data_IF_604604527991
#
_entry.id   IF_604604527991
#
_cell.length_a   1.000
_cell.length_b   1.000
_cell.length_c   1.000
_cell.angle_alpha   90.00
_cell.angle_beta   90.00
_cell.angle_gamma   90.00
#
_symmetry.space_group_name_H-M   'P 1'
#
loop_
_entity.id
_entity.type
_entity.pdbx_description
1 polymer ?
#
# COMPACT_ATOMS: atom_id res chain seq x y z
N UNK A 1 10.23 -0.16 9.17
CA UNK A 1 9.33 -0.49 10.17
C UNK A 1 8.22 -1.13 9.99
N UNK A 2 7.70 -1.86 10.44
CA UNK A 2 6.33 -2.66 10.11
C UNK A 2 5.31 -1.85 11.19
N UNK A 3 4.14 -2.13 10.48
CA UNK A 3 3.07 -1.07 11.22
C UNK A 3 1.66 -2.06 11.13
N UNK A 4 0.27 -2.00 11.64
CA UNK A 4 -0.71 -2.34 11.53
C UNK A 4 -1.85 -1.12 11.40
N UNK A 5 -2.19 0.08 12.38
CA UNK A 5 -3.22 1.16 12.38
C UNK A 5 -2.52 2.07 12.53
N UNK A 6 -1.55 2.70 12.82
CA UNK A 6 -0.53 3.85 13.42
C UNK A 6 -1.16 5.16 11.97
N UNK A 7 -0.92 4.87 10.53
CA UNK A 7 -0.94 5.42 9.76
C UNK A 7 -2.85 5.65 9.03
N UNK A 8 -3.66 5.18 10.17
CA UNK A 8 -4.93 4.42 8.98
C UNK A 8 -5.90 5.13 10.08
N UNK A 9 -5.29 5.75 11.28
CA UNK A 9 -6.62 6.53 12.27
C UNK A 9 -6.32 7.99 11.96
N UNK A 10 -7.24 8.83 12.63
CA UNK A 10 -7.40 9.88 13.12
C UNK A 10 -5.83 10.39 13.91
N UNK A 11 -5.44 11.68 13.65
CA UNK A 11 -4.48 12.17 14.43
C UNK A 11 -4.64 12.60 15.92
N UNK A 12 -5.91 12.37 16.46
CA UNK A 12 -5.85 12.16 17.79
C UNK A 12 -5.89 10.57 18.44
N UNK A 13 -5.75 9.88 17.82
CA UNK A 13 -6.16 8.23 18.17
C UNK A 13 -4.90 8.00 18.85
N UNK A 14 -4.58 7.26 19.96
CA UNK A 14 -3.82 6.85 20.81
C UNK A 14 -2.68 6.02 20.11
N UNK A 15 -2.91 5.62 19.09
CA UNK A 15 -2.01 4.84 17.71
C UNK A 15 -1.47 5.59 16.99
N UNK A 16 -1.98 6.46 16.55
CA UNK A 16 -1.32 7.46 15.30
C UNK A 16 -0.42 7.92 15.42
N UNK A 17 0.81 7.90 14.44
CA UNK A 17 1.94 8.08 13.86
C UNK A 17 2.10 8.66 13.11
N UNK A 18 3.00 10.12 13.22
CA UNK A 18 3.07 11.26 12.37
C UNK A 18 4.51 10.46 11.76
N UNK A 19 4.88 10.58 10.21
CA UNK A 19 5.48 10.09 9.23
C UNK A 19 6.52 11.26 9.12
N UNK A 20 6.34 12.25 9.26
CA UNK A 20 7.04 13.26 9.36
C UNK A 20 7.92 13.83 10.83
N UNK A 21 7.35 13.74 11.91
CA UNK A 21 8.05 13.12 13.34
C UNK A 21 8.78 11.88 13.23
N UNK A 22 8.62 10.71 13.02
CA UNK A 22 9.39 10.21 12.62
C UNK A 22 10.60 9.67 11.68
N UNK A 23 10.52 10.81 10.81
CA UNK A 23 12.02 11.04 9.66
C UNK A 23 12.66 12.11 10.57
N UNK A 24 11.81 12.97 11.62
CA UNK A 24 12.65 13.98 11.99
C UNK A 24 13.48 13.68 13.24
N UNK A 25 13.08 12.92 13.57
CA UNK A 25 13.65 11.88 14.81
C UNK A 25 14.76 11.20 14.27
N UNK A 26 14.44 10.35 13.35
CA UNK A 26 15.64 9.80 12.57
C UNK A 26 17.13 10.25 12.22
N UNK A 27 16.62 11.77 11.63
CA UNK A 27 17.67 12.61 11.38
C UNK A 27 18.40 13.35 12.80
N UNK A 28 17.42 13.65 13.52
CA UNK A 28 18.26 13.90 15.00
C UNK A 28 19.15 13.24 15.55
N UNK A 29 18.71 11.78 15.76
CA UNK A 29 19.45 10.72 16.09
C UNK A 29 20.74 10.61 14.98
N UNK A 30 20.46 10.13 13.80
CA UNK A 30 21.31 9.26 12.66
C UNK A 30 22.07 10.51 11.94
N UNK A 31 21.55 11.74 12.23
CA UNK A 31 21.86 12.72 10.78
C UNK A 31 21.08 12.78 9.58
N UNK A 32 21.67 13.53 8.47
CA UNK A 32 21.17 13.25 7.34
C UNK A 32 21.23 12.12 6.54
N UNK A 33 22.15 11.31 6.97
CA UNK A 33 22.52 9.84 6.52
C UNK A 33 21.69 9.15 7.21
N UNK A 34 20.57 9.17 8.14
CA UNK A 34 19.95 7.89 8.66
C UNK A 34 19.09 7.00 7.94
N UNK A 35 19.15 5.45 8.61
CA UNK A 35 18.99 4.44 8.20
C UNK A 35 17.74 4.29 7.88
N UNK A 36 16.53 5.20 8.26
CA UNK A 36 14.57 4.85 7.90
C UNK A 36 14.58 5.29 7.08
N UNK A 37 14.30 4.32 6.17
CA UNK A 37 14.25 3.99 4.63
C UNK A 37 12.78 3.81 3.98
N UNK A 38 12.12 2.98 4.76
CA UNK A 38 11.62 2.02 4.71
C UNK A 38 10.03 1.82 5.09
N UNK A 39 8.70 1.75 5.37
CA UNK A 39 7.93 1.68 6.21
C UNK A 39 7.17 0.06 5.55
N UNK A 40 5.90 -0.42 6.59
CA UNK A 40 5.43 -1.47 5.99
C UNK A 40 4.43 -1.42 6.23
N UNK A 41 3.14 -1.06 5.69
CA UNK A 41 1.61 -0.76 6.30
C UNK A 41 0.85 -1.76 5.50
N UNK A 42 -0.20 -2.59 6.25
CA UNK A 42 -1.68 -2.69 5.69
C UNK A 42 -2.46 -2.21 4.37
N UNK A 43 -2.02 -2.62 3.39
CA UNK A 43 -3.19 -1.81 2.23
C UNK A 43 -3.18 -3.24 0.91
N UNK A 44 -4.86 -2.58 1.20
CA UNK A 44 -5.31 -3.73 -0.39
C UNK A 44 -6.84 -2.83 -0.68
N UNK A 45 -7.77 -3.52 -1.98
CA UNK A 45 -8.65 -2.67 -1.80
C UNK A 45 -9.82 -2.54 -0.98
N UNK A 46 -9.69 -3.02 -0.22
CA UNK A 46 -10.56 -3.09 1.29
C UNK A 46 -9.72 -1.88 2.18
N UNK A 47 -9.05 -2.45 2.41
CA UNK A 47 -7.85 -1.23 3.71
C UNK A 47 -7.02 -0.12 2.35
N UNK A 48 -7.80 0.72 1.78
CA UNK A 48 -7.29 1.70 1.40
C UNK A 48 -6.92 3.13 1.70
N UNK A 49 -7.29 2.94 3.48
CA UNK A 49 -7.00 4.40 3.75
C UNK A 49 -5.51 5.11 3.79
N UNK A 50 -4.59 4.02 3.53
CA UNK A 50 -2.84 4.60 2.83
C UNK A 50 -3.34 5.38 1.69
N UNK A 51 -4.00 5.32 1.25
CA UNK A 51 -4.14 6.05 -0.21
C UNK A 51 -5.40 7.41 0.06
N UNK A 52 -6.67 7.09 0.49
CA UNK A 52 -7.66 7.80 0.51
C UNK A 52 -7.29 9.12 2.14
N UNK A 53 -7.06 8.53 2.92
CA UNK A 53 -7.35 8.94 4.26
C UNK A 53 -5.80 10.44 4.79
N UNK A 54 -6.45 11.46 4.25
CA UNK A 54 -5.20 12.72 5.07
C UNK A 54 -4.98 12.64 6.02
N UNK A 55 -4.32 12.36 7.03
CA UNK A 55 -3.76 12.57 8.62
C UNK A 55 -2.44 12.78 8.96
N UNK A 56 -1.62 12.82 7.64
CA UNK A 56 -0.27 13.57 7.80
C UNK A 56 0.19 14.86 7.36
N UNK A 57 1.59 15.35 8.12
CA UNK A 57 1.80 17.08 7.95
C UNK A 57 0.73 17.90 8.99
N UNK A 58 1.02 19.09 8.96
CA UNK A 58 0.76 20.07 9.81
C UNK A 58 -0.57 20.20 9.85
N UNK A 59 -1.43 20.08 8.38
CA UNK A 59 -2.68 20.54 8.57
C UNK A 59 -3.49 19.82 8.25
N UNK A 60 -2.81 17.76 8.10
CA UNK A 60 -3.56 16.50 7.57
C UNK A 60 -3.72 17.17 5.97
N UNK A 61 -2.60 17.33 5.09
CA UNK A 61 -2.78 17.65 3.77
C UNK A 61 -2.30 16.37 3.01
N UNK A 62 -1.54 15.86 3.76
CA UNK A 62 -1.09 14.48 2.88
C UNK A 62 -1.84 13.58 3.77
N UNK A 63 -1.93 12.01 2.37
CA UNK A 63 -2.01 10.98 2.78
C UNK A 63 -0.37 10.02 3.29
N UNK A 64 -0.30 8.95 3.63
CA UNK A 64 0.69 8.35 4.03
C UNK A 64 1.83 7.99 3.16
N UNK A 65 1.07 7.98 1.85
CA UNK A 65 1.97 7.72 0.24
C UNK A 65 2.37 8.83 0.14
N UNK A 66 1.53 9.80 -0.37
CA UNK A 66 1.93 11.03 -0.40
C UNK A 66 2.77 11.46 0.52
N UNK A 67 2.84 11.61 1.77
CA UNK A 67 3.61 12.25 2.83
C UNK A 67 4.91 11.14 2.70
N UNK A 68 5.22 9.97 2.41
CA UNK A 68 6.23 9.17 2.18
C UNK A 68 7.22 9.57 0.99
N UNK A 69 5.97 9.69 -0.28
CA UNK A 69 7.35 10.13 -1.66
C UNK A 69 7.53 11.21 -1.06
N UNK A 70 7.25 12.34 -0.73
CA UNK A 70 7.70 13.22 -0.35
C UNK A 70 8.76 13.72 0.64
N UNK A 71 9.00 12.82 1.01
CA UNK A 71 9.75 12.41 2.10
C UNK A 71 10.88 11.19 1.80
N UNK A 72 10.84 11.04 1.08
CA UNK A 72 11.71 9.66 0.15
C UNK A 72 11.72 8.71 0.90
N UNK A 73 10.57 8.47 1.14
CA UNK A 73 10.73 7.04 2.62
C UNK A 73 9.48 5.77 1.44
N UNK A 74 10.20 4.69 1.05
CA UNK A 74 10.06 3.54 0.72
C UNK A 74 8.87 2.74 1.02
N UNK A 75 7.54 2.41 0.69
CA UNK A 75 6.23 1.96 1.24
C UNK A 75 6.28 0.32 0.80
N UNK A 76 6.40 -0.62 1.89
CA UNK A 76 5.45 -1.78 1.51
C UNK A 76 4.41 -2.21 2.00
N UNK A 77 3.91 -2.74 0.81
CA UNK A 77 2.17 -3.41 1.29
C UNK A 77 2.23 -4.55 1.83
N UNK A 78 1.72 -4.67 3.25
CA UNK A 78 1.42 -6.11 3.92
C UNK A 78 0.06 -6.34 3.70
N UNK A 79 -0.50 -7.80 3.61
CA UNK A 79 -1.74 -8.09 3.82
C UNK A 79 -2.64 -7.56 1.95
N UNK A 80 -1.69 -7.81 1.20
CA UNK A 80 -2.40 -7.68 -0.21
C UNK A 80 -3.66 -8.61 -0.37
N UNK A 81 -3.30 -9.56 -0.29
CA UNK A 81 -4.65 -10.57 -0.15
C UNK A 81 -5.78 -10.91 0.80
N UNK A 82 -5.09 -9.85 1.92
CA UNK A 82 -6.76 -9.57 2.92
C UNK A 82 -6.92 -11.26 3.66
N UNK A 83 -5.47 -11.81 3.95
CA UNK A 83 -5.74 -13.20 4.71
C UNK A 83 -6.42 -14.32 4.12
N UNK A 84 -6.18 -14.39 2.47
CA UNK A 84 -6.86 -14.89 1.52
C UNK A 84 -8.33 -14.54 1.40
N UNK A 85 -8.61 -13.74 2.16
CA UNK A 85 -10.60 -13.24 1.87
C UNK A 85 -10.72 -13.03 0.99
N UNK A 86 -9.69 -12.23 0.01
CA UNK A 86 -9.66 -11.54 -1.36
C UNK A 86 -9.88 -12.71 -2.61
N UNK A 87 -9.44 -13.97 -1.71
CA UNK A 87 -9.46 -14.48 -3.35
C UNK A 87 -10.99 -15.70 -3.50
N UNK A 88 -11.72 -15.23 -2.89
CA UNK A 88 -13.06 -15.81 -2.87
C UNK A 88 -13.43 -15.16 -4.22
N UNK A 89 -14.24 -15.81 -4.98
CA UNK A 89 -15.37 -15.88 -5.96
C UNK A 89 -16.24 -14.48 -5.38
N UNK A 90 -16.42 -13.16 -6.64
CA UNK A 90 -17.29 -12.27 -6.35
C UNK A 90 -16.74 -10.98 -5.54
N UNK A 91 -15.61 -11.40 -4.92
CA UNK A 91 -15.13 -10.11 -3.59
C UNK A 91 -14.55 -9.36 -4.61
N UNK A 92 -13.64 -9.73 -5.48
CA UNK A 92 -12.61 -8.69 -6.17
C UNK A 92 -13.72 -8.20 -7.73
N UNK A 93 -13.25 -6.98 -7.90
CA UNK A 93 -14.13 -6.50 -9.15
C UNK A 93 -13.38 -6.87 -10.01
N UNK A 94 -13.94 -6.80 -11.49
CA UNK A 94 -12.79 -7.82 -12.59
C UNK A 94 -12.46 -6.28 -13.24
N UNK A 95 -11.39 -6.46 -13.19
CA UNK A 95 -10.30 -5.19 -14.25
C UNK A 95 -8.98 -5.95 -15.13
N UNK A 96 -8.90 -5.06 -16.10
CA UNK A 96 -7.96 -6.05 -16.93
C UNK A 96 -8.10 -7.28 -17.60
N UNK A 97 -7.29 -7.58 -18.31
CA UNK A 97 -7.30 -8.71 -18.41
C UNK A 97 -7.14 -9.84 -17.55
N UNK A 98 -7.44 -9.80 -16.19
CA UNK A 98 -6.69 -10.50 -14.98
C UNK A 98 -7.96 -11.25 -14.19
N UNK A 99 -8.05 -13.07 -14.76
CA UNK A 99 -8.97 -13.75 -14.37
C UNK A 99 -9.10 -13.90 -13.23
N UNK A 100 -7.45 -14.44 -12.27
CA UNK A 100 -7.57 -14.76 -11.43
C UNK A 100 -7.89 -13.42 -10.19
N UNK A 101 -8.30 -13.85 -8.75
CA UNK A 101 -8.43 -13.20 -7.74
C UNK A 101 -7.30 -12.46 -7.13
N UNK A 102 -5.95 -13.14 -6.79
CA UNK A 102 -4.73 -13.13 -6.68
C UNK A 102 -4.08 -12.02 -7.35
N UNK A 103 -4.06 -11.83 -8.79
CA UNK A 103 -3.29 -11.18 -9.59
C UNK A 103 -4.11 -9.88 -9.60
N UNK A 104 -5.65 -9.69 -9.37
CA UNK A 104 -6.76 -8.66 -9.58
C UNK A 104 -5.70 -7.84 -7.85
N UNK A 105 -5.69 -8.53 -6.76
CA UNK A 105 -5.44 -7.94 -6.01
C UNK A 105 -3.67 -7.44 -5.83
N UNK A 106 -3.22 -8.42 -6.41
CA UNK A 106 -1.28 -7.49 -6.41
C UNK A 106 -1.22 -6.94 -7.42
N UNK A 107 -1.70 -6.73 -8.57
CA UNK A 107 -2.06 -5.85 -9.55
C UNK A 107 -2.73 -4.27 -8.91
N UNK A 108 -3.53 -4.66 -8.31
CA UNK A 108 -3.96 -2.70 -7.98
C UNK A 108 -2.93 -2.71 -6.97
N UNK A 109 -2.45 -3.37 -5.76
CA UNK A 109 -1.06 -3.08 -4.58
C UNK A 109 -0.07 -2.20 -5.77
N UNK A 110 0.31 -3.16 -7.12
CA UNK A 110 1.67 -3.18 -7.61
C UNK A 110 1.37 -1.48 -8.44
N UNK A 111 -0.17 -0.85 -8.57
CA UNK A 111 -0.31 -0.21 -9.70
C UNK A 111 -0.16 1.36 -8.68
N UNK A 112 -0.22 1.17 -7.37
CA UNK A 112 -0.84 2.42 -6.54
C UNK A 112 0.54 3.15 -6.35
N UNK A 113 0.43 4.34 -6.66
CA UNK A 113 1.40 5.50 -6.78
C UNK A 113 2.33 5.23 -5.61
N UNK A 114 3.66 5.16 -4.84
CA UNK A 114 4.62 5.31 -3.85
C UNK A 114 4.49 4.29 -3.50
N UNK A 115 3.64 2.71 -3.75
CA UNK A 115 3.93 1.26 -3.39
C UNK A 115 5.10 1.35 -4.03
N UNK A 116 6.11 0.03 -3.13
CA UNK A 116 7.41 -0.57 -3.68
C UNK A 116 6.68 -1.59 -4.23
N UNK A 117 6.24 -2.64 -3.36
CA UNK A 117 5.94 -3.88 -3.74
C UNK A 117 4.84 -4.26 -2.28
N UNK A 118 3.55 -4.91 -3.20
CA UNK A 118 3.26 -5.96 -1.82
C UNK A 118 4.11 -7.64 -1.36
N UNK A 119 3.98 -7.52 -0.12
CA UNK A 119 4.52 -8.35 0.52
C UNK A 119 3.29 -9.91 0.66
N UNK A 120 3.77 -10.86 -0.40
CA UNK A 120 2.96 -12.03 0.14
C UNK A 120 3.14 -13.58 0.63
N UNK A 121 2.98 -13.77 0.83
CA UNK A 121 3.30 -15.17 1.90
C UNK A 121 3.21 -16.44 0.82
N UNK A 122 3.74 -16.87 0.65
CA UNK A 122 4.24 -17.86 -0.40
C UNK A 122 4.93 -19.66 0.22
N UNK A 123 3.52 -20.30 0.55
CA UNK A 123 3.83 -21.37 1.06
C UNK A 123 4.30 -22.62 0.27
N UNK A 124 4.17 -22.42 -1.31
CA UNK A 124 4.25 -23.10 -2.21
C UNK A 124 4.77 -22.76 -3.55
N UNK A 125 5.53 -24.06 -4.09
CA UNK A 125 5.65 -23.66 -5.68
C UNK A 125 4.80 -23.26 -6.28
N UNK A 126 3.34 -23.59 -6.75
CA UNK A 126 2.44 -23.47 -7.59
C UNK A 126 1.93 -22.04 -6.86
N UNK A 127 2.07 -22.05 -5.15
CA UNK A 127 1.89 -20.45 -4.88
C UNK A 127 2.85 -19.05 -5.42
N UNK A 128 4.20 -19.49 -5.81
CA UNK A 128 4.99 -18.89 -6.38
C UNK A 128 5.16 -18.28 -8.20
N UNK A 129 4.84 -19.68 -8.60
CA UNK A 129 4.91 -19.75 -10.21
C UNK A 129 3.28 -18.67 -10.41
N UNK A 130 2.03 -18.57 -9.50
CA UNK A 130 1.39 -17.89 -9.88
C UNK A 130 1.26 -16.87 -9.31
N UNK A 131 1.96 -16.36 -8.53
CA UNK A 131 2.05 -14.78 -8.26
C UNK A 131 3.19 -14.19 -9.11
N UNK A 132 4.33 -15.12 -9.42
CA UNK A 132 5.12 -14.54 -10.51
C UNK A 132 4.12 -14.28 -12.36
N UNK A 133 3.43 -14.76 -11.88
CA UNK A 133 2.45 -14.57 -13.46
C UNK A 133 2.03 -13.48 -14.09
N UNK A 134 1.77 -12.88 -12.53
CA UNK A 134 1.30 -11.27 -12.49
C UNK A 134 2.56 -10.07 -12.83
N UNK A 135 3.96 -10.67 -12.97
CA UNK A 135 4.85 -9.78 -13.65
C UNK A 135 4.48 -9.25 -14.95
N UNK A 136 3.94 -10.27 -16.16
CA UNK A 136 3.68 -10.21 -17.59
C UNK A 136 3.11 -9.45 -17.64
N UNK A 137 2.20 -8.60 -16.81
CA UNK A 137 1.28 -8.08 -16.62
C UNK A 137 1.54 -6.51 -16.62
N UNK A 138 1.88 -5.85 -17.59
CA UNK A 138 2.07 -4.08 -17.06
C UNK A 138 1.51 -3.56 -15.81
N UNK A 139 1.96 -3.04 -14.95
CA UNK A 139 1.46 -2.01 -13.65
C UNK A 139 0.45 -1.00 -14.51
N UNK A 140 -0.55 -0.68 -14.30
CA UNK A 140 -1.68 0.51 -14.17
C UNK A 140 -1.16 1.59 -14.55
N UNK A 141 -1.47 2.07 -15.75
CA UNK A 141 -1.14 3.35 -16.04
C UNK A 141 -1.76 4.28 -15.15
N UNK A 142 -1.71 5.86 -15.05
CA UNK A 142 -2.18 7.00 -13.85
C UNK A 142 -2.98 6.72 -14.32
N UNK A 143 -4.38 7.32 -15.45
CA UNK A 143 -5.14 7.37 -15.77
C UNK A 143 -6.02 5.86 -15.08
N UNK A 144 -5.36 4.46 -15.62
CA UNK A 144 -6.12 3.30 -15.56
C UNK A 144 -6.63 3.08 -14.14
N UNK A 145 -5.18 3.17 -13.15
CA UNK A 145 -5.62 3.10 -11.99
C UNK A 145 -6.75 4.44 -11.09
N UNK A 146 -6.53 5.45 -11.77
CA UNK A 146 -7.30 6.39 -11.43
C UNK A 146 -9.08 5.72 -11.32
N UNK A 147 -9.30 5.21 -13.02
CA UNK A 147 -11.00 4.79 -13.03
C UNK A 147 -11.07 4.00 -12.11
N UNK A 148 -9.77 3.05 -11.78
CA UNK A 148 -10.16 1.93 -11.22
C UNK A 148 -11.00 2.36 -9.82
N UNK A 149 -9.68 3.14 -9.62
CA UNK A 149 -10.65 3.74 -7.76
C UNK A 149 -11.90 4.41 -7.95
N UNK A 150 -12.19 4.96 -9.18
CA UNK A 150 -13.46 5.34 -9.33
C UNK A 150 -14.71 4.41 -9.25
N UNK A 151 -14.39 3.35 -9.74
CA UNK A 151 -15.36 2.47 -10.01
C UNK A 151 -15.62 1.67 -8.65
N UNK A 152 -14.55 1.36 -8.13
CA UNK A 152 -14.42 0.84 -6.60
C UNK A 152 -15.31 1.85 -5.40
N UNK A 153 -15.32 2.90 -5.85
CA UNK A 153 -15.74 3.79 -5.05
C UNK A 153 -17.40 4.56 -5.03
N UNK A 154 -17.96 3.67 -6.23
CA UNK A 154 -19.54 3.92 -6.98
C UNK A 154 -20.02 2.70 -6.51
#
# INVERSE_FOLDING_TARGET
>A
MATWECFRVATDHAQYLSIFDMVKIAKDVGGQDHGFRFIQLPYNMYLDQALTVKNQGDSNQYTILEAAIHLGIGVFASVPLMQAKLLAPNVLPEFGQMSKPSHRAMQFVRSTPGIIAPLVGQKSQAHVQENLEVLGTPVLSETEFSDLIKKLSS
#
